data_IF_220127384243
#
_entry.id   IF_220127384243
#
_cell.length_a   1.000
_cell.length_b   1.000
_cell.length_c   1.000
_cell.angle_alpha   90.00
_cell.angle_beta   90.00
_cell.angle_gamma   90.00
#
_symmetry.space_group_name_H-M   'P 1'
#
loop_
_entity.id
_entity.type
_entity.pdbx_description
1 polymer ?
#
# COMPACT_ATOMS: atom_id res chain seq x y z
N UNK A 1 -0.74 57.20 -24.71
CA UNK A 1 -1.45 55.83 -23.96
C UNK A 1 -0.16 54.86 -24.26
N UNK A 2 0.45 54.54 -23.67
CA UNK A 2 1.51 53.48 -23.36
C UNK A 2 0.84 52.03 -22.90
N UNK A 3 0.94 50.69 -24.12
CA UNK A 3 0.28 49.90 -23.47
C UNK A 3 1.72 48.62 -23.14
N UNK A 4 1.09 48.87 -21.49
CA UNK A 4 2.27 47.73 -20.88
C UNK A 4 1.89 46.39 -20.82
N UNK A 5 2.45 45.41 -22.03
CA UNK A 5 2.19 44.06 -22.23
C UNK A 5 2.83 43.55 -21.20
N UNK A 6 2.44 42.49 -19.90
CA UNK A 6 2.31 41.46 -19.10
C UNK A 6 2.65 40.03 -19.32
N UNK A 7 3.32 39.86 -19.76
CA UNK A 7 4.29 38.87 -20.13
C UNK A 7 4.15 38.29 -19.13
N UNK A 8 2.72 36.98 -18.76
CA UNK A 8 2.60 35.95 -17.91
C UNK A 8 3.71 34.90 -18.02
N UNK A 9 4.79 35.15 -17.27
CA UNK A 9 5.62 33.90 -17.27
C UNK A 9 4.70 32.87 -16.94
N UNK A 10 4.03 32.12 -17.53
CA UNK A 10 4.20 30.36 -17.38
C UNK A 10 5.25 29.71 -16.58
N UNK A 11 4.46 29.55 -15.27
CA UNK A 11 5.12 29.11 -14.45
C UNK A 11 5.77 27.35 -14.84
N UNK A 12 7.08 27.47 -14.91
CA UNK A 12 7.28 25.64 -15.51
C UNK A 12 7.45 25.08 -14.29
N UNK A 13 6.54 24.25 -14.46
CA UNK A 13 6.41 23.12 -13.67
C UNK A 13 7.12 22.45 -13.79
N UNK A 14 8.09 22.27 -12.29
CA UNK A 14 9.42 21.54 -11.88
C UNK A 14 8.68 20.21 -12.34
N UNK A 15 9.27 19.55 -13.25
CA UNK A 15 9.03 18.05 -13.79
C UNK A 15 9.85 17.46 -12.57
N UNK A 16 9.24 16.84 -11.18
CA UNK A 16 9.38 15.89 -10.12
C UNK A 16 10.09 15.07 -10.72
N UNK A 17 11.27 14.68 -10.80
CA UNK A 17 11.34 13.09 -11.07
C UNK A 17 10.89 12.21 -10.18
N UNK A 18 10.50 11.34 -10.66
CA UNK A 18 10.12 9.61 -9.59
C UNK A 18 11.34 9.70 -9.15
N UNK A 19 11.00 9.70 -7.57
CA UNK A 19 12.12 9.45 -6.31
C UNK A 19 12.51 7.60 -6.81
N UNK A 20 13.45 7.52 -7.75
CA UNK A 20 13.95 6.05 -7.77
C UNK A 20 14.20 4.98 -6.40
N UNK A 21 14.37 6.07 -4.92
CA UNK A 21 14.36 4.95 -3.90
C UNK A 21 13.18 4.90 -3.33
N UNK A 22 12.04 5.42 -4.00
CA UNK A 22 10.86 5.08 -3.36
C UNK A 22 9.81 3.72 -4.65
N UNK A 23 10.70 4.39 -5.26
CA UNK A 23 9.93 3.35 -6.33
C UNK A 23 10.60 1.87 -5.91
N UNK A 24 11.63 1.63 -5.50
CA UNK A 24 12.42 0.35 -5.59
C UNK A 24 11.68 -0.13 -3.82
N UNK A 25 11.87 0.55 -3.07
CA UNK A 25 10.99 1.04 -1.79
C UNK A 25 9.53 -0.08 -1.84
N UNK A 26 9.02 0.85 -2.46
CA UNK A 26 7.32 -0.05 -2.88
C UNK A 26 7.76 -1.44 -3.94
N UNK A 27 8.86 -1.44 -4.66
CA UNK A 27 8.30 -2.75 -5.08
C UNK A 27 9.06 -3.59 -3.82
N UNK A 28 10.46 -3.63 -3.27
CA UNK A 28 10.28 -4.56 -2.14
C UNK A 28 9.30 -4.79 -1.44
N UNK A 29 8.34 -3.48 -1.05
CA UNK A 29 7.04 -3.87 0.10
C UNK A 29 6.62 -4.67 -0.44
N UNK A 30 6.01 -4.89 -2.33
CA UNK A 30 4.56 -5.43 -2.77
C UNK A 30 5.27 -6.90 -2.86
N UNK A 31 6.69 -6.99 -3.36
CA UNK A 31 7.56 -8.62 -3.46
C UNK A 31 7.32 -9.46 -2.05
N UNK A 32 7.58 -8.83 -1.08
CA UNK A 32 7.90 -9.05 0.59
C UNK A 32 6.15 -9.36 0.56
N UNK A 33 5.68 -8.57 0.48
CA UNK A 33 4.16 -8.28 0.96
C UNK A 33 3.43 -9.72 0.57
N UNK A 34 3.29 -9.80 -0.98
CA UNK A 34 2.43 -10.62 -1.73
C UNK A 34 3.22 -12.16 -1.65
N UNK A 35 4.80 -12.72 -1.01
CA UNK A 35 5.55 -13.38 -1.15
C UNK A 35 5.31 -14.18 0.37
N UNK A 36 4.38 -13.62 1.36
CA UNK A 36 4.48 -13.83 2.66
C UNK A 36 2.97 -14.11 2.56
N UNK A 37 1.83 -13.25 1.95
CA UNK A 37 0.38 -13.80 2.07
C UNK A 37 0.31 -15.62 2.12
N UNK A 38 1.06 -15.85 1.15
CA UNK A 38 0.09 -17.56 1.42
C UNK A 38 0.82 -18.19 2.75
N UNK A 39 1.79 -17.69 3.34
CA UNK A 39 2.54 -18.08 4.44
C UNK A 39 1.41 -17.63 5.69
N UNK A 40 1.30 -16.44 5.95
CA UNK A 40 -0.08 -16.10 6.45
C UNK A 40 -0.92 -16.91 6.63
N UNK A 41 -1.93 -17.14 5.39
CA UNK A 41 -3.30 -17.67 4.87
C UNK A 41 -3.18 -19.04 5.45
N UNK A 42 -2.16 -20.09 5.17
CA UNK A 42 -1.58 -21.76 5.29
C UNK A 42 -1.70 -21.65 7.08
N UNK A 43 -1.07 -20.19 7.53
CA UNK A 43 -0.90 -20.61 9.32
C UNK A 43 -2.55 -20.26 9.90
N UNK A 44 -3.12 -19.58 9.17
CA UNK A 44 -4.34 -19.03 10.10
C UNK A 44 -5.10 -20.00 9.58
N UNK A 45 -5.11 -20.88 8.59
CA UNK A 45 -6.07 -21.97 7.97
C UNK A 45 -5.80 -23.11 9.29
N UNK A 46 -4.29 -23.49 9.73
CA UNK A 46 -3.99 -24.86 10.42
C UNK A 46 -4.79 -24.60 12.16
N UNK A 47 -4.54 -22.86 12.17
CA UNK A 47 -4.86 -22.76 13.74
C UNK A 47 -6.61 -23.22 13.42
N UNK A 48 -7.29 -22.54 12.92
CA UNK A 48 -8.57 -22.46 12.73
C UNK A 48 -9.54 -23.22 12.05
N UNK A 49 -8.69 -24.41 11.37
CA UNK A 49 -9.99 -25.55 10.62
C UNK A 49 -9.59 -26.79 10.71
N UNK A 50 -10.11 -27.45 10.63
CA UNK A 50 -10.10 -29.13 11.21
C UNK A 50 -11.06 -29.48 12.34
N UNK A 51 -10.89 -30.74 12.39
CA UNK A 51 -11.69 -31.71 13.14
C UNK A 51 -11.02 -31.26 14.71
N UNK A 52 -9.99 -30.71 14.96
CA UNK A 52 -9.25 -30.35 15.68
C UNK A 52 -8.49 -29.07 15.78
N UNK A 53 -8.93 -28.05 15.54
CA UNK A 53 -8.21 -26.71 15.59
C UNK A 53 -8.11 -26.20 16.78
N UNK A 54 -7.16 -25.52 17.33
CA UNK A 54 -6.37 -25.35 17.82
C UNK A 54 -6.75 -23.80 18.51
N UNK A 55 -7.30 -22.48 18.21
CA UNK A 55 -8.37 -21.84 18.00
C UNK A 55 -9.59 -22.15 17.22
N UNK A 56 -10.91 -21.57 18.64
CA UNK A 56 -12.01 -21.89 17.86
C UNK A 56 -12.70 -20.59 18.53
N UNK A 57 -14.31 -20.21 18.46
CA UNK A 57 -15.21 -19.38 18.90
C UNK A 57 -15.02 -18.03 18.02
N UNK A 58 -14.58 -16.61 18.85
CA UNK A 58 -14.56 -15.28 18.11
C UNK A 58 -13.11 -15.23 18.28
N UNK A 59 -12.12 -15.94 19.08
CA UNK A 59 -10.81 -15.69 18.34
C UNK A 59 -10.41 -15.85 17.02
N UNK A 60 -11.11 -17.97 16.41
CA UNK A 60 -10.92 -17.93 15.29
C UNK A 60 -11.41 -17.14 14.03
N UNK A 61 -12.65 -16.21 14.65
CA UNK A 61 -13.25 -14.96 13.59
C UNK A 61 -12.37 -14.13 13.49
N UNK A 62 -11.66 -13.49 14.68
CA UNK A 62 -10.49 -12.52 14.54
C UNK A 62 -9.28 -13.12 13.52
N UNK A 63 -9.03 -14.00 14.07
CA UNK A 63 -7.96 -14.97 13.35
C UNK A 63 -8.00 -14.91 11.22
N UNK A 64 -9.10 -15.58 11.44
CA UNK A 64 -9.94 -14.97 9.75
C UNK A 64 -9.58 -14.00 9.56
N UNK A 65 -9.70 -12.80 10.04
CA UNK A 65 -10.05 -11.37 9.91
C UNK A 65 -8.44 -11.22 8.93
N UNK A 66 -7.16 -11.91 9.79
CA UNK A 66 -5.70 -11.38 9.36
C UNK A 66 -5.44 -11.58 8.02
N UNK A 67 -5.74 -12.34 7.13
CA UNK A 67 -5.41 -12.12 5.93
C UNK A 67 -6.31 -11.14 5.53
N UNK A 68 -7.34 -10.69 5.55
CA UNK A 68 -8.12 -9.50 4.93
C UNK A 68 -7.41 -8.24 5.44
N UNK A 69 -7.04 -7.91 6.59
CA UNK A 69 -6.08 -6.53 7.13
C UNK A 69 -5.22 -6.89 6.45
N UNK A 70 -4.19 -7.92 5.95
CA UNK A 70 -2.70 -7.72 5.80
C UNK A 70 -2.77 -7.51 4.09
N UNK A 71 -3.89 -7.68 3.15
CA UNK A 71 -4.22 -7.24 1.94
C UNK A 71 -4.98 -6.05 1.88
N UNK A 72 -5.52 -5.14 2.77
CA UNK A 72 -5.69 -3.87 3.01
C UNK A 72 -4.61 -2.73 3.44
N UNK A 73 -3.45 -3.32 4.07
CA UNK A 73 -2.27 -2.89 4.44
C UNK A 73 -1.64 -2.54 2.98
N UNK A 74 -1.51 -3.83 2.38
CA UNK A 74 -0.84 -3.88 1.41
C UNK A 74 -0.98 -2.92 -0.10
N UNK A 75 -2.58 -2.66 -0.06
CA UNK A 75 -3.26 -1.67 -0.98
C UNK A 75 -2.77 0.01 -0.73
N UNK A 76 -3.25 -0.27 1.02
CA UNK A 76 -3.19 1.01 1.49
C UNK A 76 -2.07 1.62 1.09
N UNK A 77 -1.00 1.33 1.56
CA UNK A 77 0.64 1.82 1.03
C UNK A 77 0.84 2.21 -0.01
N UNK A 78 1.07 1.65 -1.24
CA UNK A 78 0.97 2.65 -2.04
C UNK A 78 0.16 3.60 -2.93
N UNK A 79 -1.34 3.04 -1.85
CA UNK A 79 -2.17 4.40 -2.06
C UNK A 79 -1.98 5.57 -1.72
N UNK A 80 -1.64 5.46 -0.35
CA UNK A 80 -0.86 6.66 0.41
C UNK A 80 0.39 7.39 -0.13
N UNK A 81 1.17 6.61 -0.45
CA UNK A 81 2.40 7.02 -1.26
C UNK A 81 1.96 7.67 -2.45
N UNK A 82 1.11 7.25 -2.84
CA UNK A 82 1.18 7.49 -4.33
C UNK A 82 -0.10 9.20 -4.01
N UNK A 83 -1.29 9.23 -3.78
CA UNK A 83 -1.80 10.43 -2.96
C UNK A 83 -0.63 11.55 -2.57
N UNK A 84 0.29 11.27 -1.35
CA UNK A 84 1.54 12.02 -1.00
C UNK A 84 2.05 12.91 -2.23
N UNK A 85 2.41 12.25 -2.87
CA UNK A 85 3.13 12.38 -4.63
C UNK A 85 2.24 13.49 -5.21
N UNK A 86 1.07 13.36 -4.89
CA UNK A 86 -0.11 14.15 -5.84
C UNK A 86 -0.56 15.33 -5.07
N UNK A 87 -0.29 15.41 -4.09
CA UNK A 87 -0.48 16.44 -3.16
C UNK A 87 0.56 17.58 -2.82
N UNK A 88 1.60 17.13 -2.90
CA UNK A 88 3.47 17.59 -3.64
C UNK A 88 3.13 18.39 -4.52
#
# INVERSE_FOLDING_TARGET
MRGVLLLRSKKLRKAEGVNVGLLIGLFIFILVGVVLLPVITSEVTSLTSGTSAQVTGTDATLLNLVPLFYILVLIIVPAVIAYRMYKE
#
